data_IF_601036989136
#
_entry.id   IF_601036989136
#
_cell.length_a   1.000
_cell.length_b   1.000
_cell.length_c   1.000
_cell.angle_alpha   90.00
_cell.angle_beta   90.00
_cell.angle_gamma   90.00
#
_symmetry.space_group_name_H-M   'P 1'
#
loop_
_entity.id
_entity.type
_entity.pdbx_description
1 polymer ?
#
# COMPACT_ATOMS: atom_id res chain seq x y z
N UNK A 1 -0.56 -2.62 42.70
CA UNK A 1 -1.13 -3.93 42.44
C UNK A 1 -1.70 -3.45 40.80
N UNK A 2 -3.05 -2.80 41.21
CA UNK A 2 -4.07 -1.80 39.89
C UNK A 2 -3.49 -1.64 38.68
N UNK A 3 -2.63 -0.41 38.85
CA UNK A 3 -1.27 0.26 38.31
C UNK A 3 -1.15 -1.07 37.28
N UNK A 4 -0.05 -1.92 37.45
CA UNK A 4 0.69 -2.89 37.10
C UNK A 4 -0.57 -3.86 36.22
N UNK A 5 -1.34 -3.95 36.28
CA UNK A 5 -2.82 -4.80 36.22
C UNK A 5 -2.98 -3.83 34.95
N UNK A 6 -3.33 -2.66 35.02
CA UNK A 6 -3.74 -1.81 34.17
C UNK A 6 -2.36 -1.81 33.01
N UNK A 7 -1.56 -1.39 33.47
CA UNK A 7 -0.05 -1.77 32.32
C UNK A 7 -0.12 -3.04 31.19
N UNK A 8 -0.39 -4.04 31.90
CA UNK A 8 0.11 -5.44 31.28
C UNK A 8 -1.21 -5.71 30.17
N UNK A 9 -2.27 -5.47 30.59
CA UNK A 9 -3.49 -5.09 30.10
C UNK A 9 -3.75 -4.13 28.41
N UNK A 10 -3.36 -2.99 28.47
CA UNK A 10 -2.94 -2.47 27.25
C UNK A 10 -1.68 -2.98 26.47
N UNK A 11 -0.23 -3.71 27.21
CA UNK A 11 0.59 -4.29 26.49
C UNK A 11 0.43 -5.49 25.78
N UNK A 12 -1.04 -6.77 26.26
CA UNK A 12 -1.57 -7.85 25.89
C UNK A 12 -2.69 -6.79 24.60
N UNK A 13 -3.29 -6.20 24.38
CA UNK A 13 -4.09 -5.54 23.56
C UNK A 13 -3.68 -5.13 22.42
N UNK A 14 -2.22 -4.14 22.79
CA UNK A 14 -1.56 -3.39 21.55
C UNK A 14 -0.43 -5.01 20.89
N UNK A 15 -0.21 -5.34 21.74
CA UNK A 15 0.06 -6.84 20.86
C UNK A 15 -0.25 -7.54 20.21
N UNK A 16 -1.75 -8.15 20.36
CA UNK A 16 -2.88 -8.37 19.86
C UNK A 16 -3.03 -7.81 18.50
N UNK A 17 -2.97 -6.13 18.46
CA UNK A 17 -3.09 -5.36 17.58
C UNK A 17 -2.17 -5.33 16.80
N UNK A 18 -1.28 -5.55 17.19
CA UNK A 18 0.27 -5.94 15.98
C UNK A 18 0.18 -7.13 15.04
N UNK A 19 0.18 -8.29 16.18
CA UNK A 19 -0.56 -9.71 15.08
C UNK A 19 -1.18 -9.78 14.79
N UNK A 20 -2.85 -8.80 14.59
CA UNK A 20 -3.51 -8.94 13.79
C UNK A 20 -3.33 -8.26 12.52
N UNK A 21 -2.37 -6.78 13.01
CA UNK A 21 -2.23 -5.99 11.34
C UNK A 21 -0.91 -7.24 11.01
N UNK A 22 -0.17 -7.89 11.07
CA UNK A 22 0.73 -8.87 10.49
C UNK A 22 0.10 -9.99 9.79
N UNK A 23 -1.28 -10.63 9.98
CA UNK A 23 -1.64 -11.07 9.13
C UNK A 23 -1.51 -10.94 7.74
N UNK A 24 -1.69 -12.21 7.56
CA UNK A 24 -1.66 -12.33 5.51
C UNK A 24 -3.00 -12.48 5.30
N UNK A 25 -3.25 -11.13 4.00
CA UNK A 25 -4.39 -11.17 4.17
C UNK A 25 -4.27 -11.65 2.30
N UNK A 26 -5.07 -12.74 1.73
CA UNK A 26 -5.51 -13.18 0.93
C UNK A 26 -6.32 -11.89 -0.23
N UNK A 27 -5.91 -11.40 -1.01
CA UNK A 27 -6.53 -10.81 -2.02
C UNK A 27 -7.39 -11.35 -3.09
N UNK A 28 -8.48 -11.50 -2.56
CA UNK A 28 -9.46 -12.24 -3.55
C UNK A 28 -9.97 -11.35 -4.49
N UNK A 29 -9.34 -11.09 -5.95
CA UNK A 29 -9.76 -10.30 -6.89
C UNK A 29 -11.61 -9.80 -7.08
N UNK A 30 -12.28 -10.68 -5.96
CA UNK A 30 -13.28 -10.32 -7.13
C UNK A 30 -14.66 -9.66 -5.71
N UNK A 31 -13.86 -9.23 -4.51
CA UNK A 31 -14.54 -8.72 -3.10
C UNK A 31 -14.41 -9.08 -2.03
N UNK A 32 -12.93 -8.47 -1.62
CA UNK A 32 -13.20 -8.62 -0.06
C UNK A 32 -13.70 -7.59 0.74
N UNK A 33 -14.60 -7.61 0.80
CA UNK A 33 -15.77 -7.45 2.17
C UNK A 33 -15.51 -7.18 3.57
N UNK A 34 -13.96 -6.73 4.47
CA UNK A 34 -13.77 -6.17 5.31
C UNK A 34 -14.57 -5.96 6.02
N UNK A 35 -16.05 -6.57 6.30
CA UNK A 35 -16.74 -6.19 7.65
C UNK A 35 -16.03 -6.93 9.09
N UNK A 36 -14.53 -6.50 9.55
CA UNK A 36 -14.09 -6.76 10.32
C UNK A 36 -14.02 -5.48 11.43
N UNK A 37 -13.81 -5.92 12.61
CA UNK A 37 -13.72 -4.41 13.35
C UNK A 37 -11.83 -4.10 13.27
N UNK A 38 -11.90 -2.72 13.37
CA UNK A 38 -10.52 -2.03 12.85
C UNK A 38 -10.11 -2.30 11.68
N UNK A 39 -11.12 -2.44 10.63
CA UNK A 39 -10.78 -2.34 9.02
C UNK A 39 -11.58 -1.35 8.40
N UNK A 40 -10.68 -0.67 7.44
CA UNK A 40 -12.05 0.51 6.92
C UNK A 40 -11.40 0.31 5.28
N UNK A 41 -12.37 0.36 4.57
CA UNK A 41 -12.62 0.37 2.48
C UNK A 41 -12.73 1.88 2.03
N UNK A 42 -12.03 2.19 1.66
CA UNK A 42 -12.26 2.89 0.59
C UNK A 42 -12.02 2.37 -0.91
N UNK A 43 -13.02 2.74 -1.84
CA UNK A 43 -13.01 2.71 -3.08
C UNK A 43 -13.49 3.98 -4.12
N UNK A 44 -12.39 4.17 -5.06
CA UNK A 44 -12.18 5.33 -5.83
C UNK A 44 -12.35 5.29 -7.52
N UNK A 45 -13.47 5.43 -7.95
CA UNK A 45 -13.26 5.30 -9.34
C UNK A 45 -13.22 6.34 -10.10
N UNK A 46 -12.32 6.93 -11.53
CA UNK A 46 -12.17 7.78 -12.19
C UNK A 46 -12.12 7.37 -12.81
N UNK A 47 -12.40 7.67 -14.11
CA UNK A 47 -12.49 7.56 -16.07
C UNK A 47 -11.59 8.94 -16.62
N UNK A 48 -10.37 8.33 -17.51
CA UNK A 48 -9.47 9.31 -17.89
C UNK A 48 -9.42 9.33 -19.39
N UNK A 49 -9.68 10.06 -20.26
CA UNK A 49 -9.24 9.80 -21.68
C UNK A 49 -7.90 9.71 -22.08
N UNK A 50 -7.42 8.93 -21.74
CA UNK A 50 -5.70 8.44 -22.08
C UNK A 50 -6.14 6.98 -22.02
N UNK A 51 -4.95 6.22 -22.58
CA UNK A 51 -4.88 5.03 -22.73
C UNK A 51 -4.47 4.46 -21.38
N UNK A 52 -4.71 3.58 -21.40
CA UNK A 52 -4.68 2.36 -19.83
C UNK A 52 -2.86 2.55 -19.50
N UNK A 53 -2.18 2.20 -20.90
CA UNK A 53 -0.18 2.55 -20.95
C UNK A 53 0.23 3.69 -20.04
N UNK A 54 -0.67 4.91 -20.51
CA UNK A 54 -0.12 6.05 -20.18
C UNK A 54 -0.78 5.91 -18.67
N UNK A 55 -1.75 5.69 -18.37
CA UNK A 55 -2.00 5.65 -16.39
C UNK A 55 -0.97 4.47 -15.79
N UNK A 56 -1.03 3.29 -16.56
CA UNK A 56 0.12 2.27 -16.03
C UNK A 56 1.68 3.23 -15.52
N UNK A 57 2.11 3.66 -17.04
CA UNK A 57 3.46 4.43 -16.47
C UNK A 57 3.36 5.33 -15.70
N UNK A 58 1.94 6.13 -15.23
CA UNK A 58 2.17 6.61 -13.98
C UNK A 58 2.18 6.11 -12.71
N UNK A 59 1.71 5.04 -12.28
CA UNK A 59 1.39 3.93 -11.47
C UNK A 59 2.51 3.32 -11.06
N UNK A 60 3.23 3.16 -12.44
CA UNK A 60 4.50 2.19 -12.00
C UNK A 60 5.95 3.13 -11.68
N UNK A 61 5.93 4.42 -11.80
CA UNK A 61 6.38 5.71 -11.43
C UNK A 61 7.02 5.77 -9.90
N UNK A 62 7.53 5.12 -9.43
CA UNK A 62 8.04 5.42 -7.66
C UNK A 62 8.24 6.81 -7.96
N UNK A 63 9.03 7.47 -7.88
CA UNK A 63 9.34 8.74 -7.90
C UNK A 63 8.41 9.80 -7.45
N UNK A 64 7.24 9.44 -8.10
CA UNK A 64 6.33 10.62 -8.13
C UNK A 64 4.72 10.07 -7.59
N UNK A 65 5.18 9.43 -6.42
CA UNK A 65 3.95 8.98 -5.79
C UNK A 65 3.82 9.93 -4.69
N UNK A 66 4.40 10.47 -4.22
CA UNK A 66 4.29 12.46 -3.30
C UNK A 66 4.03 13.05 -4.09
N UNK A 67 3.45 13.23 -5.56
CA UNK A 67 2.61 14.11 -6.52
C UNK A 67 1.45 13.32 -6.26
N UNK A 68 0.82 12.55 -6.14
CA UNK A 68 -0.48 12.10 -5.74
C UNK A 68 -0.55 11.08 -5.21
N UNK A 69 -0.31 10.71 -4.66
CA UNK A 69 -0.91 9.73 -3.46
C UNK A 69 -1.08 10.07 -1.98
N UNK A 70 -1.90 10.40 -0.75
CA UNK A 70 -1.92 10.88 0.11
C UNK A 70 -0.77 10.15 0.91
N UNK A 71 -0.12 10.64 1.74
CA UNK A 71 0.32 9.79 2.78
C UNK A 71 1.59 9.16 2.58
N UNK A 72 2.10 9.51 1.39
CA UNK A 72 3.56 8.88 1.03
C UNK A 72 4.75 9.99 0.51
N UNK A 73 5.66 10.26 1.36
CA UNK A 73 6.60 11.23 1.00
C UNK A 73 7.86 10.53 0.34
N UNK A 74 7.43 9.55 0.13
CA UNK A 74 8.62 8.79 -0.79
C UNK A 74 8.38 7.18 -0.84
N UNK A 75 8.42 6.18 -2.38
CA UNK A 75 8.36 5.60 -2.35
C UNK A 75 9.74 4.82 -2.86
N UNK A 76 10.32 3.61 -2.29
CA UNK A 76 11.71 3.55 -3.41
C UNK A 76 11.59 2.04 -3.35
N UNK A 77 12.22 1.21 -4.00
CA UNK A 77 12.29 -0.30 -4.14
C UNK A 77 13.67 -0.70 -3.31
N UNK A 78 13.06 -1.51 -2.87
CA UNK A 78 14.19 -2.66 -1.77
C UNK A 78 15.04 -3.11 -2.80
N UNK A 79 16.61 -2.34 -3.12
CA UNK A 79 17.20 -3.74 -3.99
C UNK A 79 18.49 -3.83 -2.95
N UNK A 80 18.54 -5.20 -2.98
CA UNK A 80 19.50 -5.70 -2.18
C UNK A 80 21.29 -5.84 -2.66
N UNK A 81 21.59 -4.50 -3.51
CA UNK A 81 22.53 -4.32 -3.68
C UNK A 81 23.46 -3.18 -3.36
N UNK A 82 24.33 -3.35 -2.57
CA UNK A 82 25.64 -2.55 -1.91
C UNK A 82 25.66 -1.30 -2.66
N UNK A 83 25.59 -1.13 -3.68
CA UNK A 83 25.68 0.27 -4.79
C UNK A 83 24.68 1.14 -4.47
N UNK A 84 25.09 2.12 -4.93
CA UNK A 84 24.20 3.27 -4.39
C UNK A 84 23.49 3.40 -5.65
N UNK A 85 22.24 3.21 -5.30
CA UNK A 85 20.96 3.05 -6.53
C UNK A 85 21.03 4.75 -7.15
N UNK A 86 21.43 5.09 -8.19
CA UNK A 86 20.73 6.33 -8.42
C UNK A 86 19.17 6.04 -9.10
N UNK A 87 18.78 7.64 -8.59
CA UNK A 87 18.13 8.21 -8.93
C UNK A 87 17.07 7.66 -10.48
N UNK A 88 17.88 7.22 -11.40
CA UNK A 88 17.62 6.97 -12.82
C UNK A 88 17.44 5.26 -12.53
N UNK A 89 17.61 4.60 -11.31
CA UNK A 89 17.58 3.18 -11.18
C UNK A 89 15.97 2.94 -10.75
N UNK A 90 14.97 4.01 -10.44
CA UNK A 90 13.70 3.36 -10.21
C UNK A 90 13.19 3.68 -11.03
N UNK A 91 13.47 4.07 -12.72
CA UNK A 91 12.55 3.64 -13.69
C UNK A 91 12.83 2.57 -14.40
N UNK A 92 13.52 1.43 -14.21
CA UNK A 92 13.99 -0.10 -14.24
C UNK A 92 13.83 -0.59 -13.25
N UNK A 93 12.81 -0.16 -12.16
CA UNK A 93 12.35 -1.40 -11.09
C UNK A 93 11.41 -2.59 -11.91
N UNK A 94 11.62 -3.25 -11.79
CA UNK A 94 10.83 -4.71 -11.90
C UNK A 94 9.85 -5.36 -11.19
N UNK A 95 8.53 -4.39 -11.36
CA UNK A 95 7.72 -4.77 -10.91
C UNK A 95 7.08 -6.34 -10.83
N UNK A 96 7.75 -6.78 -9.98
CA UNK A 96 7.40 -8.31 -9.80
C UNK A 96 6.40 -8.44 -8.47
N UNK A 97 5.28 -9.64 -8.29
CA UNK A 97 5.34 -10.09 -7.10
C UNK A 97 6.13 -10.23 -5.96
N UNK A 98 5.77 -9.70 -4.64
CA UNK A 98 6.61 -10.06 -3.44
C UNK A 98 7.81 -9.12 -3.81
N UNK A 99 8.22 -8.22 -4.59
CA UNK A 99 9.55 -7.37 -4.25
C UNK A 99 9.00 -6.32 -3.68
N UNK A 100 9.90 -5.86 -2.78
CA UNK A 100 10.05 -5.09 -1.54
C UNK A 100 10.09 -3.56 -1.76
N UNK A 101 9.36 -3.09 -1.10
CA UNK A 101 9.37 -1.65 -0.98
C UNK A 101 10.01 -0.77 0.48
N UNK A 102 10.52 0.10 0.12
CA UNK A 102 10.54 1.12 1.16
C UNK A 102 9.66 2.64 1.51
N UNK A 103 8.65 2.57 2.40
CA UNK A 103 8.08 3.85 2.26
C UNK A 103 8.30 4.70 3.27
N UNK A 104 8.27 6.19 3.02
CA UNK A 104 8.41 7.29 3.87
C UNK A 104 7.30 7.74 3.96
N UNK A 105 6.18 7.51 5.00
CA UNK A 105 5.54 8.70 5.02
C UNK A 105 5.38 10.18 5.51
N UNK A 106 6.13 10.54 5.93
CA UNK A 106 6.56 11.80 6.27
C UNK A 106 7.78 12.29 6.78
N UNK A 107 8.59 13.09 6.90
CA UNK A 107 9.76 13.68 7.28
C UNK A 107 10.63 13.31 8.08
N UNK A 108 9.53 12.98 9.41
CA UNK A 108 10.18 12.86 10.05
C UNK A 108 9.89 10.88 11.17
N UNK A 109 9.30 10.39 9.71
CA UNK A 109 8.78 9.23 9.92
C UNK A 109 9.81 7.98 9.55
N UNK A 110 9.94 7.21 10.64
CA UNK A 110 10.60 5.94 10.28
C UNK A 110 10.37 5.38 8.88
N UNK A 111 11.41 4.80 8.58
CA UNK A 111 11.09 4.11 6.85
C UNK A 111 10.39 2.28 7.24
N UNK A 112 9.58 2.45 6.93
CA UNK A 112 8.32 0.77 6.41
C UNK A 112 8.37 0.25 5.22
N UNK A 113 8.59 -0.86 5.49
CA UNK A 113 8.36 -2.06 4.52
C UNK A 113 7.35 -1.91 3.97
N UNK A 114 7.04 -2.05 2.41
CA UNK A 114 5.40 -2.55 1.71
C UNK A 114 6.22 -3.22 0.74
N UNK A 115 5.17 -4.12 0.17
CA UNK A 115 5.24 -5.36 -0.96
C UNK A 115 4.37 -4.94 -2.44
N UNK A 116 4.91 -5.44 -3.18
CA UNK A 116 3.79 -5.81 -4.76
C UNK A 116 3.49 -7.18 -4.10
N UNK A 117 1.85 -6.98 -4.33
CA UNK A 117 1.12 -8.32 -3.84
C UNK A 117 0.72 -9.07 -5.60
N UNK A 118 0.73 -8.35 -6.33
CA UNK A 118 -0.10 -8.59 -7.33
C UNK A 118 0.23 -7.87 -8.31
N UNK A 119 0.64 -8.07 -9.63
CA UNK A 119 0.90 -6.61 -10.79
C UNK A 119 0.23 -7.82 -12.22
N UNK A 120 -0.48 -7.26 -12.79
CA UNK A 120 -0.99 -7.49 -14.11
C UNK A 120 -0.35 -6.35 -15.21
N UNK A 121 0.11 -6.25 -16.05
CA UNK A 121 0.28 -5.09 -16.80
C UNK A 121 -0.60 -4.41 -17.52
N UNK A 122 -0.45 -3.16 -17.18
CA UNK A 122 -1.86 -2.44 -17.90
C UNK A 122 -3.51 -2.51 -17.14
N UNK A 123 -3.36 -3.50 -16.16
CA UNK A 123 -4.75 -3.86 -15.67
C UNK A 123 -4.94 -4.02 -14.34
N UNK A 124 -4.13 -4.48 -13.91
CA UNK A 124 -4.18 -4.52 -12.22
C UNK A 124 -2.23 -4.00 -11.45
N UNK A 125 -2.13 -3.24 -10.34
CA UNK A 125 -1.36 -3.38 -9.58
C UNK A 125 -1.71 -3.33 -8.27
N UNK A 126 -1.54 -4.19 -7.61
CA UNK A 126 -1.85 -4.26 -6.05
C UNK A 126 -0.89 -4.28 -5.17
N UNK A 127 -0.33 -3.55 -3.99
CA UNK A 127 0.50 -3.18 -3.43
C UNK A 127 0.14 -3.13 -1.26
N UNK A 128 0.82 -3.77 -0.33
CA UNK A 128 0.84 -3.74 0.74
C UNK A 128 1.76 -2.32 1.30
N UNK A 129 1.40 -1.29 1.24
CA UNK A 129 2.10 -0.49 2.01
C UNK A 129 1.63 -0.31 3.96
N UNK A 130 2.70 -0.63 4.42
CA UNK A 130 2.69 -0.21 6.19
C UNK A 130 2.96 1.91 6.29
N UNK A 131 2.48 2.04 7.01
CA UNK A 131 2.65 3.36 8.10
C UNK A 131 3.21 3.17 9.18
N UNK A 132 3.01 2.16 10.05
CA UNK A 132 3.31 2.08 11.41
C UNK A 132 3.24 0.73 11.62
N UNK A 133 4.02 0.08 12.61
CA UNK A 133 3.74 -1.13 12.71
C UNK A 133 2.22 -1.81 13.67
N UNK A 134 1.18 -0.58 13.97
CA UNK A 134 -0.26 -0.84 13.85
C UNK A 134 -1.07 -0.40 12.37
N UNK A 135 -0.69 0.04 11.57
CA UNK A 135 -1.41 0.18 10.26
C UNK A 135 -0.83 0.01 8.94
N UNK A 136 -1.41 -0.69 8.82
CA UNK A 136 -1.61 -1.74 7.57
C UNK A 136 -2.34 -1.14 6.33
N UNK A 137 -1.87 -1.16 5.01
CA UNK A 137 -3.04 -1.18 4.36
C UNK A 137 -2.32 -1.93 2.59
N UNK A 138 -3.75 -2.01 2.42
CA UNK A 138 -3.54 -2.61 0.46
C UNK A 138 -4.15 -1.97 0.17
N UNK A 139 -3.61 -1.55 -1.12
CA UNK A 139 -4.11 -0.43 -2.36
C UNK A 139 -4.20 -1.38 -3.68
N UNK A 140 -5.37 -1.60 -4.14
CA UNK A 140 -5.59 -2.20 -5.48
C UNK A 140 -5.84 -1.12 -6.61
N UNK A 141 -5.14 -0.85 -7.40
CA UNK A 141 -5.59 -0.25 -8.74
C UNK A 141 -5.81 -1.13 -10.01
N UNK A 142 -7.31 -1.03 -10.45
CA UNK A 142 -7.91 -1.75 -11.61
C UNK A 142 -7.70 -0.94 -12.71
N UNK A 143 -7.42 -1.17 -14.18
CA UNK A 143 -7.57 -0.48 -15.14
C UNK A 143 -8.12 -1.07 -16.02
N UNK A 144 -9.34 -0.55 -16.49
CA UNK A 144 -10.59 -1.23 -17.24
C UNK A 144 -10.44 -0.37 -18.69
N UNK A 145 -10.19 -0.64 -19.98
CA UNK A 145 -10.04 -0.02 -21.30
C UNK A 145 -11.55 -0.19 -21.62
N UNK A 146 -12.10 1.68 -21.78
CA UNK A 146 -12.99 2.26 -22.29
C UNK A 146 -13.10 2.80 -23.52
N UNK A 147 -14.44 2.68 -24.28
CA UNK A 147 -14.60 3.49 -25.53
C UNK A 147 -13.84 4.80 -25.47
N UNK A 148 -13.82 5.62 -24.11
CA UNK A 148 -13.40 7.22 -24.27
C UNK A 148 -12.33 7.24 -23.50
N UNK A 149 -11.88 6.02 -23.34
CA UNK A 149 -9.91 5.97 -22.68
C UNK A 149 -9.83 5.18 -21.34
N UNK A 150 -9.70 5.52 -20.24
CA UNK A 150 -9.33 4.05 -19.27
C UNK A 150 -9.94 4.23 -18.05
N UNK A 151 -11.08 3.45 -17.35
CA UNK A 151 -11.53 3.46 -15.85
C UNK A 151 -10.21 3.15 -15.17
N UNK A 152 -10.17 4.17 -14.04
CA UNK A 152 -9.33 3.51 -12.84
C UNK A 152 -10.42 3.11 -11.97
N UNK A 153 -9.97 2.31 -11.06
CA UNK A 153 -10.59 2.14 -9.65
C UNK A 153 -9.32 1.70 -8.74
N UNK A 154 -9.73 1.93 -7.70
CA UNK A 154 -8.36 2.22 -6.72
C UNK A 154 -9.06 1.90 -5.22
N UNK A 155 -9.49 0.79 -4.59
CA UNK A 155 -9.35 0.18 -3.72
C UNK A 155 -8.49 0.13 -2.75
N UNK A 156 -8.50 0.85 -1.35
CA UNK A 156 -8.06 0.76 -0.26
C UNK A 156 -8.25 0.41 0.67
N UNK A 157 -7.60 -0.95 1.17
CA UNK A 157 -8.60 -1.75 2.38
C UNK A 157 -7.14 -1.13 3.79
N UNK A 158 -7.56 -0.74 4.13
CA UNK A 158 -6.80 -0.27 5.70
C UNK A 158 -6.91 -1.25 6.77
N UNK A 159 -6.20 -1.98 7.66
CA UNK A 159 -6.52 -2.68 8.60
C UNK A 159 -5.84 -2.14 9.91
N UNK A 160 -6.24 -2.34 11.38
CA UNK A 160 -5.19 -1.98 12.70
C UNK A 160 -5.64 -1.05 13.40
N UNK A 161 -5.44 -0.39 14.51
CA UNK A 161 -5.58 0.31 15.10
C UNK A 161 -6.17 1.64 14.45
N UNK A 162 -5.94 2.64 13.79
CA UNK A 162 -5.87 3.65 13.13
C UNK A 162 -6.50 3.37 11.69
N UNK A 163 -7.25 2.40 11.52
CA UNK A 163 -7.89 2.20 10.31
C UNK A 163 -8.94 3.04 9.98
N UNK A 164 -9.85 4.04 11.03
CA UNK A 164 -10.55 5.16 10.81
C UNK A 164 -10.22 6.19 10.31
N UNK A 165 -9.43 6.36 10.89
CA UNK A 165 -8.32 7.90 10.48
C UNK A 165 -7.86 7.83 9.53
#
# INVERSE_FOLDING_TARGET
MILAIAIFSVVVVITLFILDTNRDQVINSRIATYLQPFSAETVVKHDYAVRPETVWKVLTRLSNYNCWFPGILRLMPLVQTDRYVHRYSFDQFNFIPGAFLRIRPFSLSPTYMGRIMAIENNKQLALEMRYSPVHKEIVVFNLDQTSKGTSVTCRRSSRGLFSWM
#
